data_IF_660166893149
#
_entry.id   IF_660166893149
#
_cell.length_a   1.000
_cell.length_b   1.000
_cell.length_c   1.000
_cell.angle_alpha   90.00
_cell.angle_beta   90.00
_cell.angle_gamma   90.00
#
_symmetry.space_group_name_H-M   'P 1'
#
loop_
_entity.id
_entity.type
_entity.pdbx_description
1 polymer ?
#
# COMPACT_ATOMS: atom_id res chain seq x y z
N UNK A 1 -21.27 18.26 2.00
CA UNK A 1 -21.51 17.51 3.62
C UNK A 1 -20.40 17.32 4.31
N UNK A 2 -19.89 18.61 5.17
CA UNK A 2 -18.43 18.35 5.41
C UNK A 2 -18.12 17.22 6.74
N UNK A 3 -16.48 16.09 6.48
CA UNK A 3 -16.68 14.99 7.08
C UNK A 3 -15.51 15.61 8.51
N UNK A 4 -15.80 15.40 9.72
CA UNK A 4 -14.75 16.15 10.16
C UNK A 4 -14.06 14.55 11.25
N UNK A 5 -13.00 14.44 11.25
CA UNK A 5 -12.33 13.54 11.99
C UNK A 5 -12.33 13.75 13.43
N UNK A 6 -12.86 13.26 14.58
CA UNK A 6 -12.93 13.40 16.00
C UNK A 6 -12.03 12.32 16.78
N UNK A 7 -11.53 12.48 17.88
CA UNK A 7 -11.15 10.99 18.66
C UNK A 7 -11.91 10.87 19.30
N UNK A 8 -11.93 9.06 19.42
CA UNK A 8 -12.84 8.45 20.40
C UNK A 8 -12.18 7.32 21.09
N UNK A 9 -12.65 7.07 22.32
CA UNK A 9 -12.15 6.24 22.99
C UNK A 9 -11.98 4.78 22.10
N UNK A 10 -10.73 3.87 22.06
CA UNK A 10 -10.85 2.67 21.27
C UNK A 10 -12.10 1.75 22.31
N UNK A 11 -11.87 1.70 23.06
CA UNK A 11 -12.83 1.02 24.25
C UNK A 11 -14.14 1.10 23.96
N UNK A 12 -14.77 2.15 23.06
CA UNK A 12 -16.07 2.24 23.14
C UNK A 12 -16.68 1.96 21.98
N UNK A 13 -15.41 1.75 20.76
CA UNK A 13 -15.83 1.14 19.41
C UNK A 13 -16.52 -0.49 19.46
N UNK A 14 -17.05 -0.68 18.86
CA UNK A 14 -17.68 -1.99 18.92
C UNK A 14 -17.49 -2.47 17.17
N UNK A 15 -17.34 -3.86 17.02
CA UNK A 15 -17.13 -5.00 15.72
C UNK A 15 -18.69 -4.79 15.56
N UNK A 16 -18.43 -4.77 13.97
CA UNK A 16 -19.58 -5.33 13.63
C UNK A 16 -20.02 -7.10 13.15
N UNK A 17 -20.72 -7.93 14.13
CA UNK A 17 -20.26 -9.07 14.08
C UNK A 17 -20.61 -10.13 12.94
N UNK A 18 -21.50 -9.45 11.78
CA UNK A 18 -21.69 -10.07 10.11
C UNK A 18 -20.13 -9.32 9.27
N UNK A 19 -19.03 -8.87 9.56
CA UNK A 19 -17.58 -8.77 9.06
C UNK A 19 -17.52 -9.85 7.94
N UNK A 20 -17.92 -9.58 6.77
CA UNK A 20 -17.12 -10.79 6.07
C UNK A 20 -15.99 -10.66 5.78
N UNK A 21 -15.13 -9.73 5.85
CA UNK A 21 -13.22 -9.87 5.93
C UNK A 21 -12.89 -10.59 7.21
N UNK A 22 -12.43 -11.68 6.95
CA UNK A 22 -10.71 -12.56 8.10
C UNK A 22 -9.85 -11.60 7.97
N UNK A 23 -9.59 -11.00 9.61
CA UNK A 23 -8.15 -10.05 9.39
C UNK A 23 -7.52 -10.41 10.21
N UNK A 24 -7.45 -11.39 11.19
CA UNK A 24 -6.79 -11.76 12.34
C UNK A 24 -5.46 -12.10 11.94
N UNK A 25 -5.00 -12.57 11.24
CA UNK A 25 -3.44 -13.33 10.55
C UNK A 25 -2.93 -12.09 10.41
N UNK A 26 -3.47 -10.51 10.14
CA UNK A 26 -2.44 -9.42 9.42
C UNK A 26 -2.86 -8.83 10.71
N UNK A 27 -3.10 -8.66 11.70
CA UNK A 27 -3.36 -7.67 12.83
C UNK A 27 -1.98 -6.97 12.89
N UNK A 28 -1.07 -7.41 13.09
CA UNK A 28 0.38 -7.25 13.35
C UNK A 28 0.94 -6.46 12.02
N UNK A 29 0.90 -6.97 10.63
CA UNK A 29 1.19 -6.12 9.68
C UNK A 29 0.89 -4.54 9.98
N UNK A 30 -1.03 -4.33 10.14
CA UNK A 30 -1.45 -3.03 10.67
C UNK A 30 -1.02 -2.81 11.42
N UNK A 31 -0.30 -3.36 12.87
CA UNK A 31 0.55 -2.38 13.56
C UNK A 31 1.67 -2.08 13.18
N UNK A 32 1.99 -2.29 12.29
CA UNK A 32 3.09 -2.33 11.93
C UNK A 32 2.82 -0.91 11.22
N UNK A 33 1.99 -0.79 10.09
CA UNK A 33 1.50 0.04 9.49
C UNK A 33 1.64 1.43 10.33
N UNK A 34 0.81 1.16 11.77
CA UNK A 34 0.49 2.18 12.55
C UNK A 34 1.79 3.09 13.14
N UNK A 35 2.52 2.09 13.63
CA UNK A 35 3.66 2.83 14.14
C UNK A 35 4.55 3.25 12.99
N UNK A 36 4.85 3.25 12.19
CA UNK A 36 5.42 3.36 10.59
C UNK A 36 4.51 4.78 9.99
N UNK A 37 3.69 4.75 9.83
CA UNK A 37 2.93 6.15 9.38
C UNK A 37 1.93 6.70 10.04
N UNK A 38 1.90 6.05 11.41
CA UNK A 38 0.35 6.51 12.36
C UNK A 38 -1.01 6.57 11.64
N UNK A 39 -1.89 6.79 12.08
CA UNK A 39 -3.39 6.48 11.87
C UNK A 39 -3.73 7.46 10.86
N UNK A 40 -3.25 6.90 9.57
CA UNK A 40 -3.44 7.92 8.55
C UNK A 40 -5.04 7.83 8.02
N UNK A 41 -5.43 6.60 8.51
CA UNK A 41 -7.05 6.26 7.47
C UNK A 41 -7.49 6.39 8.49
N UNK A 42 -8.68 7.46 9.07
CA UNK A 42 -9.49 7.11 10.16
C UNK A 42 -10.72 6.13 10.14
N UNK A 43 -10.82 5.68 11.26
CA UNK A 43 -11.94 4.58 11.27
C UNK A 43 -13.53 5.07 11.06
N UNK A 44 -13.85 4.34 10.01
CA UNK A 44 -15.75 4.83 10.16
C UNK A 44 -16.58 4.44 11.02
N UNK A 45 -17.33 5.05 11.48
CA UNK A 45 -18.46 4.60 12.61
C UNK A 45 -19.44 5.33 13.04
N UNK A 46 -20.30 4.86 13.72
CA UNK A 46 -21.50 5.26 14.39
C UNK A 46 -21.44 6.09 15.46
N UNK A 47 -22.07 6.99 15.55
CA UNK A 47 -21.76 7.46 17.10
C UNK A 47 -22.40 6.82 18.12
N UNK A 48 -22.87 5.60 18.18
CA UNK A 48 -23.57 4.55 18.91
C UNK A 48 -21.67 4.03 19.55
N UNK A 49 -21.11 3.82 18.36
CA UNK A 49 -19.58 3.23 18.47
C UNK A 49 -19.42 1.88 17.28
N UNK A 50 -20.52 1.82 16.94
CA UNK A 50 -20.45 0.73 16.26
C UNK A 50 -19.60 0.96 14.78
N UNK A 51 -18.96 0.29 14.13
CA UNK A 51 -17.63 0.46 13.15
C UNK A 51 -18.61 0.23 11.59
N UNK A 52 -18.02 1.01 10.96
CA UNK A 52 -18.65 0.76 9.76
C UNK A 52 -17.17 0.20 8.47
N UNK A 53 -16.36 0.98 8.60
CA UNK A 53 -15.35 0.91 8.21
C UNK A 53 -13.80 0.50 8.93
N UNK A 54 -12.90 -0.20 8.71
CA UNK A 54 -11.61 -0.03 10.03
C UNK A 54 -11.18 -0.80 10.70
N UNK A 55 -12.36 -2.59 10.73
CA UNK A 55 -12.24 -3.48 11.83
C UNK A 55 -10.56 -3.71 11.68
N UNK A 56 -10.17 -4.07 11.05
CA UNK A 56 -8.40 -4.22 10.91
C UNK A 56 -8.07 -3.32 11.69
N UNK A 57 -8.04 -2.28 11.36
CA UNK A 57 -7.21 -0.87 12.27
C UNK A 57 -7.79 -0.56 13.59
N UNK A 58 -8.94 -0.75 14.02
CA UNK A 58 -9.32 -1.17 15.35
C UNK A 58 -8.75 -2.14 16.21
N UNK A 59 -8.63 -3.52 15.83
CA UNK A 59 -8.06 -4.79 15.99
C UNK A 59 -6.23 -4.16 16.47
N UNK A 60 -5.36 -3.69 15.40
CA UNK A 60 -4.33 -3.09 15.58
C UNK A 60 -4.10 -2.06 16.98
N UNK A 61 -5.34 -0.97 16.77
CA UNK A 61 -5.25 0.02 17.66
C UNK A 61 -5.08 -0.65 19.13
N UNK A 62 -5.80 -1.59 19.02
CA UNK A 62 -6.65 -2.15 20.68
C UNK A 62 -5.17 -3.14 20.66
N UNK A 63 -4.40 -3.48 19.75
CA UNK A 63 -2.80 -4.28 20.27
C UNK A 63 -2.08 -3.38 20.75
N UNK A 64 -1.99 -2.36 20.13
CA UNK A 64 -0.91 -1.22 20.32
C UNK A 64 -1.35 -0.82 22.24
N UNK A 65 -2.81 -0.62 21.85
CA UNK A 65 -2.98 0.01 23.53
C UNK A 65 -3.24 1.14 23.33
N UNK A 66 -3.62 1.90 22.25
CA UNK A 66 -4.03 2.84 21.91
C UNK A 66 -5.54 3.59 22.28
N UNK A 67 -5.33 4.55 23.54
CA UNK A 67 -6.19 4.68 24.35
C UNK A 67 -7.45 5.87 23.24
N UNK A 68 -7.27 6.36 22.46
CA UNK A 68 -8.52 7.72 21.51
C UNK A 68 -7.47 6.96 19.87
N UNK A 69 -8.37 7.27 18.96
CA UNK A 69 -7.76 6.93 17.49
C UNK A 69 -9.13 7.94 16.77
N UNK A 70 -8.69 7.96 15.65
CA UNK A 70 -9.55 9.09 14.63
C UNK A 70 -10.73 8.30 14.04
N UNK A 71 -11.64 9.04 13.98
CA UNK A 71 -12.75 8.44 13.61
C UNK A 71 -13.58 9.21 12.97
N UNK A 72 -13.98 8.77 11.62
CA UNK A 72 -15.34 9.64 10.62
C UNK A 72 -16.64 9.11 11.40
N UNK A 73 -17.56 10.33 11.67
CA UNK A 73 -18.87 9.78 11.99
C UNK A 73 -19.63 9.94 10.32
N UNK A 74 -20.51 8.33 10.84
CA UNK A 74 -21.56 7.90 9.26
C UNK A 74 -22.89 8.03 9.89
N UNK A 75 -23.57 8.90 11.01
CA UNK A 75 -24.42 8.88 11.47
C UNK A 75 -25.86 9.33 10.50
N UNK A 76 -25.61 10.00 8.92
CA UNK A 76 -26.39 10.10 8.29
C UNK A 76 -26.60 9.45 7.21
N UNK A 77 -25.82 7.85 8.01
CA UNK A 77 -26.51 7.14 6.57
C UNK A 77 -27.44 6.05 7.05
N UNK A 78 -28.40 5.69 6.25
CA UNK A 78 -29.47 5.13 6.89
C UNK A 78 -28.99 3.67 7.22
N UNK A 79 -30.06 2.54 7.28
CA UNK A 79 -29.21 1.01 7.50
C UNK A 79 -28.72 0.27 6.44
N UNK A 80 -29.83 0.36 5.20
CA UNK A 80 -29.51 0.12 3.91
C UNK A 80 -27.93 0.93 3.30
N UNK A 81 -27.72 2.06 3.50
CA UNK A 81 -26.61 2.60 3.28
C UNK A 81 -25.65 2.21 3.72
N UNK A 82 -25.46 1.65 5.02
CA UNK A 82 -24.67 1.39 6.18
C UNK A 82 -24.18 0.06 5.96
N UNK A 83 -25.00 -0.53 5.40
CA UNK A 83 -24.72 -1.72 4.82
C UNK A 83 -24.08 -2.32 3.45
N UNK A 84 -24.53 -1.42 2.51
CA UNK A 84 -23.42 -1.02 1.39
C UNK A 84 -22.79 -0.55 1.75
N UNK A 85 -22.41 0.52 2.13
CA UNK A 85 -20.92 1.15 2.34
C UNK A 85 -19.71 0.51 2.68
N UNK A 86 -20.54 -0.55 3.64
CA UNK A 86 -19.63 -1.46 4.40
C UNK A 86 -18.81 -2.14 3.44
N UNK A 87 -19.79 -3.23 2.65
CA UNK A 87 -19.11 -4.11 1.27
C UNK A 87 -18.66 -3.22 0.22
N UNK A 88 -18.35 -1.82 -0.03
CA UNK A 88 -18.07 -0.69 -1.35
C UNK A 88 -16.93 -0.16 -0.50
N UNK A 89 -16.60 -0.05 1.06
CA UNK A 89 -15.54 0.20 1.18
C UNK A 89 -13.87 -1.15 1.03
N UNK A 90 -14.75 -1.81 1.23
CA UNK A 90 -13.57 -3.33 0.96
C UNK A 90 -13.56 -3.81 -0.63
N UNK A 91 -14.36 -3.63 -1.53
CA UNK A 91 -14.55 -3.97 -2.31
C UNK A 91 -13.68 -2.88 -3.37
N UNK A 92 -13.94 -1.66 -2.95
CA UNK A 92 -13.46 -0.40 -3.81
C UNK A 92 -12.23 -0.76 -4.11
N UNK A 93 -11.31 -1.05 -3.08
CA UNK A 93 -9.87 -1.31 -3.08
C UNK A 93 -9.44 -1.98 -4.19
N UNK A 94 -10.02 -3.14 -4.44
CA UNK A 94 -10.20 -3.96 -5.40
C UNK A 94 -10.37 -3.82 -6.94
N UNK A 95 -10.99 -2.64 -6.99
CA UNK A 95 -11.52 -2.14 -8.34
C UNK A 95 -10.55 -1.67 -9.74
N UNK A 96 -9.25 -1.34 -9.33
CA UNK A 96 -8.36 -0.75 -10.37
C UNK A 96 -7.06 -2.35 -10.19
N UNK A 97 -6.94 -1.87 -11.28
CA UNK A 97 -5.44 -3.15 -11.62
C UNK A 97 -4.47 -2.39 -11.36
N UNK A 98 -3.03 -2.78 -10.70
CA UNK A 98 -1.68 -1.81 -10.87
C UNK A 98 -1.27 -1.83 -12.75
N UNK A 99 -0.80 -0.60 -13.15
CA UNK A 99 -0.13 -0.83 -14.21
C UNK A 99 1.35 -0.94 -13.62
N UNK A 100 1.66 -2.21 -13.76
CA UNK A 100 2.92 -3.37 -13.20
C UNK A 100 4.56 -2.21 -13.38
N UNK A 101 4.19 -1.97 -14.35
CA UNK A 101 5.95 -1.00 -15.17
C UNK A 101 5.64 0.22 -14.69
N UNK A 102 4.88 0.95 -14.30
CA UNK A 102 5.23 1.70 -13.11
C UNK A 102 5.15 1.65 -11.63
N UNK A 103 4.59 0.82 -10.86
CA UNK A 103 4.92 -0.15 -9.75
C UNK A 103 5.87 -0.42 -9.49
N UNK A 104 6.92 -1.49 -10.60
CA UNK A 104 8.32 -1.30 -10.29
C UNK A 104 8.92 0.20 -10.18
N UNK A 105 8.96 0.72 -10.82
CA UNK A 105 9.93 1.93 -10.77
C UNK A 105 9.36 2.59 -9.19
N UNK A 106 8.48 2.85 -8.52
CA UNK A 106 7.93 2.88 -7.46
C UNK A 106 8.58 2.63 -6.45
N UNK A 107 8.65 1.26 -6.46
CA UNK A 107 9.12 0.05 -5.85
C UNK A 107 10.63 0.03 -5.96
N UNK A 108 11.58 0.99 -6.86
CA UNK A 108 12.93 0.51 -7.52
C UNK A 108 13.25 2.20 -6.34
N UNK A 109 12.43 3.24 -6.66
CA UNK A 109 12.69 4.46 -5.82
C UNK A 109 12.39 4.14 -4.49
N UNK A 110 11.71 3.89 -4.04
CA UNK A 110 11.92 3.59 -2.21
C UNK A 110 13.06 2.38 -1.86
N UNK A 111 13.33 1.42 -2.77
CA UNK A 111 14.33 0.74 -2.29
C UNK A 111 15.78 1.83 -1.84
N UNK A 112 15.98 2.35 -3.30
CA UNK A 112 16.95 3.60 -3.78
C UNK A 112 17.14 4.31 -2.60
N UNK A 113 16.04 4.78 -1.73
CA UNK A 113 15.57 5.57 -0.64
C UNK A 113 15.91 4.98 0.59
N UNK A 114 16.16 3.55 0.44
CA UNK A 114 16.44 3.08 1.92
C UNK A 114 15.07 2.30 2.29
N UNK A 115 13.98 2.50 2.17
CA UNK A 115 13.26 2.21 2.38
C UNK A 115 12.71 0.64 2.92
N UNK A 116 11.99 0.47 3.81
CA UNK A 116 11.61 -0.81 4.30
C UNK A 116 10.12 -1.58 3.59
N UNK A 117 10.72 -1.80 2.76
CA UNK A 117 9.47 -2.17 1.03
C UNK A 117 8.39 -3.11 1.72
N UNK A 118 8.35 -3.64 2.92
CA UNK A 118 7.15 -4.40 3.62
C UNK A 118 6.36 -4.00 4.07
N UNK A 119 6.67 -2.52 4.55
CA UNK A 119 5.88 -1.46 4.71
C UNK A 119 5.02 -0.63 3.41
N UNK A 120 4.88 -1.36 2.44
CA UNK A 120 4.40 -0.85 1.06
C UNK A 120 3.18 -1.74 1.29
N UNK A 121 2.23 -3.01 2.12
CA UNK A 121 1.67 -3.46 1.88
C UNK A 121 1.57 -4.71 0.70
N UNK A 122 2.63 -4.69 -0.17
CA UNK A 122 2.68 -5.82 -1.73
C UNK A 122 3.19 -6.97 -0.40
N UNK A 123 3.04 -8.19 -0.98
CA UNK A 123 3.58 -9.25 -0.87
C UNK A 123 5.31 -9.24 -1.11
N UNK A 124 6.29 -9.96 -0.33
CA UNK A 124 7.50 -9.80 0.05
C UNK A 124 8.21 -10.57 -1.32
N UNK A 125 7.47 -11.44 -1.91
CA UNK A 125 7.63 -12.43 -2.99
C UNK A 125 7.42 -11.36 -4.43
N UNK A 126 6.31 -10.73 -4.34
CA UNK A 126 6.26 -9.83 -5.42
C UNK A 126 6.85 -8.55 -5.60
N UNK A 127 7.28 -7.83 -4.68
CA UNK A 127 7.78 -6.60 -4.38
C UNK A 127 9.80 -7.35 -5.10
N UNK A 128 9.92 -8.86 -4.65
CA UNK A 128 11.21 -8.97 -4.68
C UNK A 128 11.34 -9.58 -6.06
N UNK A 129 9.97 -10.16 -7.12
CA UNK A 129 10.32 -10.53 -8.56
C UNK A 129 10.09 -9.06 -9.18
N UNK A 130 9.87 -8.09 -8.76
CA UNK A 130 9.77 -6.96 -9.49
C UNK A 130 10.91 -5.91 -9.39
N UNK A 131 12.07 -6.23 -8.12
CA UNK A 131 13.17 -5.53 -8.56
C UNK A 131 14.41 -6.73 -9.30
N UNK A 132 13.81 -7.76 -9.23
CA UNK A 132 14.71 -8.91 -9.95
C UNK A 132 14.67 -8.72 -11.67
N UNK A 133 13.27 -8.24 -12.11
CA UNK A 133 12.86 -8.04 -13.36
C UNK A 133 13.95 -6.66 -13.57
N UNK A 134 13.26 -5.91 -12.93
CA UNK A 134 14.33 -4.37 -13.29
C UNK A 134 15.91 -4.51 -13.23
N UNK A 135 16.38 -5.52 -12.52
CA UNK A 135 17.89 -5.84 -11.98
C UNK A 135 18.38 -6.20 -13.62
N UNK A 136 17.79 -7.30 -13.97
CA UNK A 136 17.68 -7.86 -15.36
C UNK A 136 17.97 -6.84 -16.56
N UNK A 137 17.01 -6.02 -16.64
CA UNK A 137 17.12 -5.18 -17.71
C UNK A 137 18.12 -4.44 -17.59
N UNK A 138 18.27 -3.81 -16.70
CA UNK A 138 19.69 -2.98 -16.02
C UNK A 138 20.65 -3.59 -16.74
N UNK A 139 20.89 -4.70 -15.92
CA UNK A 139 22.44 -5.96 -16.79
C UNK A 139 21.97 -5.63 -18.35
N UNK A 140 20.87 -6.15 -18.86
CA UNK A 140 20.52 -6.00 -20.46
C UNK A 140 21.42 -4.72 -21.27
N UNK A 141 20.84 -3.38 -20.55
CA UNK A 141 20.93 -1.94 -20.96
C UNK A 141 22.32 -1.79 -21.04
N UNK A 142 23.21 -1.96 -19.97
CA UNK A 142 24.85 -1.98 -19.83
C UNK A 142 25.33 -3.09 -21.01
N UNK A 143 24.87 -4.04 -21.01
CA UNK A 143 25.94 -4.84 -21.90
C UNK A 143 25.60 -4.26 -23.53
N UNK A 144 24.52 -3.81 -23.68
CA UNK A 144 23.94 -3.33 -25.12
C UNK A 144 24.81 -2.28 -25.43
N UNK A 145 24.76 -1.55 -24.12
CA UNK A 145 25.67 -0.12 -24.71
C UNK A 145 27.16 -0.63 -24.75
N UNK A 146 27.59 -1.20 -23.79
CA UNK A 146 28.74 -1.97 -23.61
C UNK A 146 29.27 -2.37 -25.22
N UNK A 147 28.45 -3.19 -25.95
CA UNK A 147 28.74 -3.52 -27.34
C UNK A 147 28.60 -2.65 -28.48
N UNK A 148 27.98 -1.72 -28.20
CA UNK A 148 26.93 -0.45 -28.88
C UNK A 148 28.66 0.64 -28.92
N UNK A 149 29.40 0.73 -28.00
CA UNK A 149 30.68 1.45 -28.22
C UNK A 149 31.95 0.36 -28.34
N UNK A 150 31.76 -0.75 -28.04
CA UNK A 150 33.17 -1.04 -28.74
C UNK A 150 33.01 -1.46 -30.40
N UNK A 151 31.56 -1.63 -30.91
CA UNK A 151 31.26 -1.46 -32.25
C UNK A 151 31.58 0.16 -33.28
N UNK A 152 31.31 1.06 -32.47
CA UNK A 152 32.11 2.03 -32.53
C UNK A 152 33.31 2.15 -32.77
N UNK A 153 34.26 2.11 -32.01
CA UNK A 153 35.73 1.97 -31.94
C UNK A 153 36.07 0.67 -33.14
N UNK A 154 35.49 -0.09 -33.06
CA UNK A 154 36.10 -1.09 -34.50
C UNK A 154 36.10 -0.25 -35.40
N UNK A 155 34.74 0.32 -35.64
CA UNK A 155 34.60 1.10 -37.50
C UNK A 155 35.17 2.24 -37.38
N UNK A 156 35.76 3.29 -36.04
CA UNK A 156 36.88 4.17 -36.26
C UNK A 156 37.95 3.63 -36.94
N UNK A 157 38.52 2.77 -36.37
CA UNK A 157 39.87 2.13 -36.56
C UNK A 157 39.94 1.54 -38.04
N UNK A 158 38.98 0.94 -38.63
CA UNK A 158 38.52 0.25 -39.98
C UNK A 158 38.80 1.48 -41.10
N UNK A 159 38.00 2.99 -40.77
CA UNK A 159 38.14 4.21 -41.78
C UNK A 159 39.76 4.83 -41.38
N UNK A 160 40.69 4.76 -40.66
CA UNK A 160 41.35 5.53 -40.35
C UNK A 160 42.64 4.46 -41.51
N UNK A 161 42.31 2.99 -41.69
CA UNK A 161 43.18 1.93 -42.73
C UNK A 161 43.24 2.01 -43.83
N UNK A 162 42.11 2.94 -44.87
CA UNK A 162 41.44 3.29 -46.11
C UNK A 162 41.98 4.65 -46.78
N UNK A 163 42.51 5.58 -45.72
CA UNK A 163 42.71 6.99 -46.01
C UNK A 163 44.72 6.90 -46.09
#
# INVERSE_FOLDING_TARGET
MNLAIHYYPTRNLVEYDRNPRKNDDVVNRMCASIREFGFRIPIVAKSDGTVVDGHLRLKAARKLGMENIPVVLSDNLNEPQTKAFRLLANQSANWAKWDDDLLKVEIQELEDLQFDLKMTGFELEKVQHFLDDLYQLQLLTEQIRHITNLLKEILCKTHDKHA
#
